data_IF_549568699800
#
_entry.id   IF_549568699800
#
_cell.length_a   1.000
_cell.length_b   1.000
_cell.length_c   1.000
_cell.angle_alpha   90.00
_cell.angle_beta   90.00
_cell.angle_gamma   90.00
#
_symmetry.space_group_name_H-M   'P 1'
#
loop_
_entity.id
_entity.type
_entity.pdbx_description
1 polymer ?
#
# COMPACT_ATOMS: atom_id res chain seq x y z
N UNK A 1 -6.01 -32.74 0.40
CA UNK A 1 -6.16 -32.34 -0.82
C UNK A 1 -6.30 -30.89 -1.26
N UNK A 2 -4.68 -30.90 -2.06
CA UNK A 2 -3.92 -29.43 -2.66
C UNK A 2 -5.73 -29.09 -3.46
N UNK A 3 -5.82 -27.67 -2.94
CA UNK A 3 -6.52 -26.85 -4.03
C UNK A 3 -6.08 -26.89 -4.90
N UNK A 4 -6.86 -27.03 -6.33
CA UNK A 4 -6.43 -26.29 -7.34
C UNK A 4 -5.95 -24.93 -7.68
N UNK A 5 -4.90 -24.70 -7.89
CA UNK A 5 -4.39 -23.15 -8.44
C UNK A 5 -5.22 -22.74 -9.27
N UNK A 6 -5.95 -21.67 -9.14
CA UNK A 6 -6.81 -21.01 -10.43
C UNK A 6 -5.64 -21.15 -11.48
N UNK A 7 -6.60 -21.79 -12.94
CA UNK A 7 -5.58 -21.46 -13.78
C UNK A 7 -5.69 -20.13 -14.29
N UNK A 8 -3.89 -20.13 -14.71
CA UNK A 8 -3.93 -18.88 -15.73
C UNK A 8 -4.36 -18.73 -16.88
N UNK A 9 -4.97 -17.71 -17.75
CA UNK A 9 -5.52 -18.13 -18.92
C UNK A 9 -4.86 -18.56 -20.34
N UNK A 10 -3.12 -18.74 -19.70
CA UNK A 10 -2.40 -19.56 -20.57
C UNK A 10 -3.11 -21.42 -20.20
N UNK A 11 -2.93 -21.35 -18.66
CA UNK A 11 -3.68 -22.95 -18.72
C UNK A 11 -5.36 -23.39 -19.54
N UNK A 12 -5.78 -22.05 -19.33
CA UNK A 12 -7.34 -22.51 -19.81
C UNK A 12 -6.72 -23.25 -21.30
N UNK A 13 -5.68 -22.53 -22.03
CA UNK A 13 -5.59 -22.92 -23.73
C UNK A 13 -4.40 -24.05 -23.77
N UNK A 14 -3.79 -24.60 -22.45
CA UNK A 14 -3.16 -26.06 -22.14
C UNK A 14 -1.74 -25.33 -22.36
N UNK A 15 -1.58 -24.08 -22.37
CA UNK A 15 -0.38 -23.69 -23.03
C UNK A 15 0.62 -22.78 -21.27
N UNK A 16 1.17 -22.62 -21.14
CA UNK A 16 2.45 -22.40 -20.14
C UNK A 16 2.61 -20.93 -19.97
N UNK A 17 3.02 -20.28 -20.76
CA UNK A 17 2.62 -18.52 -20.80
C UNK A 17 1.48 -18.01 -20.93
N UNK A 18 1.42 -16.85 -20.22
CA UNK A 18 -0.04 -16.30 -20.29
C UNK A 18 0.70 -14.63 -20.79
N UNK A 19 -0.18 -13.73 -20.95
CA UNK A 19 -0.06 -12.80 -21.34
C UNK A 19 -1.75 -11.61 -20.43
N UNK A 20 -0.81 -10.37 -20.37
CA UNK A 20 -1.83 -9.40 -19.87
C UNK A 20 -2.88 -9.09 -20.56
N UNK A 21 -4.06 -9.50 -20.02
CA UNK A 21 -5.69 -8.90 -20.80
C UNK A 21 -5.57 -7.49 -21.20
N UNK A 22 -4.87 -6.45 -21.41
CA UNK A 22 -5.09 -5.64 -22.25
C UNK A 22 -3.79 -5.05 -22.82
N UNK A 23 -4.11 -3.82 -23.87
CA UNK A 23 -2.84 -3.82 -24.53
C UNK A 23 -2.45 -2.56 -24.43
N UNK A 24 -0.99 -1.95 -24.48
CA UNK A 24 -0.76 -0.79 -24.89
C UNK A 24 -1.26 0.33 -26.05
N UNK A 25 -2.00 1.38 -25.72
CA UNK A 25 -2.54 2.60 -26.66
C UNK A 25 -1.27 3.43 -26.41
N UNK A 26 -0.77 3.79 -25.33
CA UNK A 26 -0.49 4.99 -25.01
C UNK A 26 1.04 4.53 -24.24
N UNK A 27 2.12 5.23 -25.22
CA UNK A 27 3.90 5.25 -24.32
C UNK A 27 4.23 6.73 -23.74
N UNK A 28 5.07 6.54 -22.69
CA UNK A 28 5.81 7.71 -22.42
C UNK A 28 7.05 6.96 -22.88
N UNK A 29 7.93 8.14 -23.39
CA UNK A 29 9.69 7.31 -23.57
C UNK A 29 10.51 7.49 -22.10
N UNK A 30 11.53 6.68 -22.27
CA UNK A 30 12.10 6.49 -20.48
C UNK A 30 13.23 6.74 -21.43
N UNK A 31 13.81 7.98 -20.47
CA UNK A 31 15.21 8.41 -20.77
C UNK A 31 16.48 6.89 -19.92
N UNK A 32 17.00 6.80 -20.56
CA UNK A 32 18.03 6.01 -19.73
C UNK A 32 19.37 7.00 -19.57
N UNK A 33 20.24 7.35 -18.52
CA UNK A 33 21.58 8.39 -18.39
C UNK A 33 22.43 7.50 -17.49
N UNK A 34 23.47 7.79 -18.13
CA UNK A 34 25.31 7.03 -17.85
C UNK A 34 24.93 7.24 -16.45
N UNK A 35 26.06 6.04 -15.76
CA UNK A 35 26.61 6.17 -14.32
C UNK A 35 27.00 7.41 -14.03
N UNK A 36 27.86 8.02 -14.65
CA UNK A 36 28.40 9.23 -14.16
C UNK A 36 27.28 10.70 -14.02
N UNK A 37 26.40 10.22 -15.02
CA UNK A 37 25.08 11.24 -14.42
C UNK A 37 24.16 11.00 -12.88
N UNK A 38 24.10 9.53 -13.42
CA UNK A 38 23.28 8.81 -11.65
C UNK A 38 24.16 8.98 -10.43
N UNK A 39 25.17 8.87 -10.87
CA UNK A 39 26.12 9.94 -9.34
C UNK A 39 26.04 10.56 -9.03
N UNK A 40 26.10 11.78 -9.91
CA UNK A 40 25.73 13.31 -9.83
C UNK A 40 24.28 13.56 -9.28
N UNK A 41 23.11 13.04 -10.15
CA UNK A 41 21.75 12.97 -9.60
C UNK A 41 21.57 12.18 -8.20
N UNK A 42 22.66 11.54 -7.83
CA UNK A 42 21.75 10.69 -6.53
C UNK A 42 22.87 12.20 -4.88
N UNK A 43 24.04 11.93 -5.53
CA UNK A 43 24.36 13.32 -5.36
C UNK A 43 23.81 14.65 -4.76
N UNK A 44 23.40 14.67 -5.77
CA UNK A 44 21.98 16.23 -5.55
C UNK A 44 20.77 16.02 -4.97
N UNK A 45 20.57 14.46 -5.07
CA UNK A 45 19.44 14.32 -3.93
C UNK A 45 19.54 13.75 -2.64
N UNK A 46 21.04 13.75 -1.91
CA UNK A 46 21.43 13.28 -0.65
C UNK A 46 21.09 12.14 -0.58
N UNK A 47 21.60 11.02 -1.16
CA UNK A 47 21.12 9.99 -1.55
C UNK A 47 19.76 9.56 -0.92
N UNK A 48 18.89 10.15 -1.44
CA UNK A 48 17.44 9.99 -1.30
C UNK A 48 16.75 9.90 -2.51
N UNK A 49 16.65 8.38 -2.54
CA UNK A 49 15.58 8.27 -3.93
C UNK A 49 14.20 9.07 -4.16
N UNK A 50 13.71 9.70 -3.15
CA UNK A 50 12.42 10.70 -2.59
C UNK A 50 12.09 11.99 -3.71
N UNK A 51 14.32 12.37 -3.41
CA UNK A 51 14.55 13.65 -3.78
C UNK A 51 14.95 13.74 -5.25
N UNK A 52 15.05 12.52 -5.99
CA UNK A 52 15.76 12.38 -7.22
C UNK A 52 14.47 12.95 -8.66
N UNK A 53 15.11 13.54 -9.42
CA UNK A 53 14.03 14.47 -10.52
C UNK A 53 13.79 12.98 -11.38
N UNK A 54 11.77 13.02 -12.04
CA UNK A 54 11.63 11.51 -12.71
C UNK A 54 12.35 11.77 -14.29
N UNK A 55 13.02 12.65 -14.78
CA UNK A 55 13.97 12.79 -15.71
C UNK A 55 15.03 11.70 -15.48
N UNK A 56 15.82 11.85 -14.57
CA UNK A 56 17.14 10.91 -14.23
C UNK A 56 17.00 9.73 -13.75
N UNK A 57 15.64 8.97 -13.69
CA UNK A 57 14.93 7.82 -13.28
C UNK A 57 14.57 6.82 -14.61
N UNK A 58 15.40 5.65 -14.71
CA UNK A 58 14.35 5.21 -15.71
C UNK A 58 13.18 3.70 -15.65
N UNK A 59 13.72 3.16 -14.39
CA UNK A 59 12.45 2.68 -14.00
C UNK A 59 12.22 2.55 -12.38
N UNK A 60 10.60 3.43 -12.56
CA UNK A 60 10.73 3.89 -11.37
C UNK A 60 9.55 2.54 -10.00
N UNK A 61 10.00 1.98 -9.59
CA UNK A 61 9.22 1.47 -8.34
C UNK A 61 9.34 1.82 -7.19
N UNK A 62 9.44 3.67 -6.89
CA UNK A 62 9.58 4.32 -6.09
C UNK A 62 8.05 3.73 -5.31
N UNK A 63 6.85 3.74 -6.22
CA UNK A 63 5.45 3.92 -5.23
C UNK A 63 4.45 3.26 -6.62
N UNK A 64 3.26 2.71 -6.31
CA UNK A 64 2.36 2.22 -6.89
C UNK A 64 1.13 3.40 -6.50
N UNK A 65 1.46 4.58 -6.42
CA UNK A 65 0.49 5.75 -5.61
C UNK A 65 0.53 6.97 -6.58
N UNK A 66 -0.83 6.36 -7.64
CA UNK A 66 -0.99 7.49 -9.02
C UNK A 66 -0.04 7.69 -10.20
N UNK A 67 0.34 6.31 -10.09
CA UNK A 67 1.59 5.97 -11.15
C UNK A 67 1.31 5.24 -12.15
N UNK A 68 -0.20 4.48 -12.08
CA UNK A 68 -0.83 3.77 -12.52
C UNK A 68 -1.48 4.03 -13.85
N UNK A 69 -1.59 2.95 -15.16
CA UNK A 69 -2.00 3.53 -16.39
C UNK A 69 -3.65 3.31 -16.55
N UNK A 70 -4.34 4.44 -16.84
CA UNK A 70 -5.40 4.50 -16.97
C UNK A 70 -6.03 4.22 -18.30
N UNK A 71 -6.95 2.98 -18.12
CA UNK A 71 -7.85 2.59 -19.17
C UNK A 71 -8.14 3.49 -19.92
N UNK A 72 -8.33 3.18 -21.79
CA UNK A 72 -9.06 3.46 -22.84
C UNK A 72 -10.31 4.51 -22.24
N UNK A 73 -11.37 3.91 -21.18
CA UNK A 73 -12.49 3.98 -20.75
C UNK A 73 -12.29 5.17 -19.76
N UNK A 74 -11.47 4.65 -18.52
CA UNK A 74 -11.31 5.75 -18.06
C UNK A 74 -11.02 7.51 -18.74
N UNK A 75 -9.93 6.98 -19.39
CA UNK A 75 -9.85 8.32 -20.08
C UNK A 75 -11.05 9.15 -20.72
N UNK A 76 -12.24 7.82 -21.64
CA UNK A 76 -13.07 8.90 -22.21
C UNK A 76 -13.84 9.17 -21.18
N UNK A 77 -14.56 8.14 -19.86
CA UNK A 77 -14.78 9.23 -19.24
C UNK A 77 -14.62 10.54 -18.12
N UNK A 78 -13.33 10.89 -18.21
CA UNK A 78 -12.57 12.51 -18.36
C UNK A 78 -13.13 13.40 -19.17
N UNK A 79 -13.59 12.78 -20.83
CA UNK A 79 -13.62 13.59 -21.55
C UNK A 79 -15.31 14.04 -20.97
N UNK A 80 -15.41 12.92 -20.47
CA UNK A 80 -17.34 13.38 -20.36
C UNK A 80 -17.85 13.99 -18.67
N UNK A 81 -16.84 14.20 -18.31
CA UNK A 81 -16.81 15.14 -16.98
C UNK A 81 -17.72 16.26 -16.54
N UNK A 82 -18.63 16.16 -15.90
CA UNK A 82 -19.64 17.19 -15.49
C UNK A 82 -18.85 18.27 -14.27
N UNK A 83 -18.14 19.46 -14.30
CA UNK A 83 -17.57 20.14 -14.03
C UNK A 83 -18.89 21.08 -12.80
N UNK A 84 -19.60 20.65 -12.55
CA UNK A 84 -20.45 21.62 -12.02
C UNK A 84 -19.98 21.20 -10.10
N UNK A 85 -19.64 22.81 -9.64
CA UNK A 85 -19.40 23.05 -8.39
C UNK A 85 -20.04 22.08 -7.31
N UNK A 86 -20.99 22.00 -7.32
CA UNK A 86 -21.98 21.29 -6.11
C UNK A 86 -23.10 20.15 -6.91
N UNK A 87 -23.30 18.68 -6.55
CA UNK A 87 -24.02 17.62 -7.15
C UNK A 87 -23.68 16.83 -8.18
N UNK A 88 -22.52 17.87 -8.98
CA UNK A 88 -22.15 16.95 -9.91
C UNK A 88 -22.46 15.31 -9.84
N UNK A 89 -22.82 14.94 -11.37
CA UNK A 89 -23.23 13.55 -11.44
C UNK A 89 -22.55 12.26 -11.36
N UNK A 90 -20.96 13.08 -11.45
CA UNK A 90 -19.70 12.07 -11.38
C UNK A 90 -19.47 11.86 -9.76
N UNK A 91 -20.14 12.91 -8.93
CA UNK A 91 -20.08 12.43 -7.71
C UNK A 91 -20.96 11.19 -7.39
N UNK A 92 -22.36 10.88 -8.16
CA UNK A 92 -23.03 9.97 -7.97
C UNK A 92 -22.59 8.82 -8.45
N UNK A 93 -22.14 8.67 -9.70
CA UNK A 93 -21.74 7.64 -9.94
C UNK A 93 -20.30 6.76 -9.37
N UNK A 94 -19.63 8.05 -8.45
CA UNK A 94 -18.31 7.13 -7.62
C UNK A 94 -19.63 6.83 -6.40
N UNK A 95 -20.30 6.95 -5.71
CA UNK A 95 -21.30 6.91 -4.66
C UNK A 95 -21.56 5.78 -5.24
N UNK A 96 -22.14 5.50 -6.07
CA UNK A 96 -22.80 4.12 -6.89
C UNK A 96 -21.85 2.78 -6.61
N UNK A 97 -20.61 3.67 -7.38
CA UNK A 97 -19.61 2.49 -7.94
C UNK A 97 -19.01 2.08 -6.03
N UNK A 98 -18.59 2.53 -5.36
CA UNK A 98 -18.31 2.32 -4.05
C UNK A 98 -19.25 1.75 -3.18
N UNK A 99 -20.75 1.81 -3.59
CA UNK A 99 -21.73 1.09 -2.52
C UNK A 99 -21.99 -0.09 -3.12
N UNK A 100 -21.57 -0.17 -4.20
CA UNK A 100 -22.03 -1.50 -4.95
C UNK A 100 -20.98 -2.30 -5.22
N UNK A 101 -19.56 -2.39 -5.25
CA UNK A 101 -18.02 -3.03 -4.89
C UNK A 101 -17.94 -2.86 -3.33
N UNK A 102 -17.64 -2.07 -2.60
CA UNK A 102 -17.28 -2.21 -1.78
C UNK A 102 -18.55 -2.06 -0.33
N UNK A 103 -19.71 -1.79 -0.29
CA UNK A 103 -21.00 -2.43 -0.02
C UNK A 103 -21.54 -1.16 1.37
N UNK A 104 -20.62 -0.41 1.28
CA UNK A 104 -21.09 1.02 2.54
C UNK A 104 -21.83 2.13 2.16
N UNK A 105 -22.60 2.48 2.91
CA UNK A 105 -23.91 3.08 3.04
C UNK A 105 -23.97 4.62 2.76
N UNK A 106 -22.58 5.25 2.90
CA UNK A 106 -22.38 6.58 3.14
C UNK A 106 -21.15 7.37 2.66
N UNK A 107 -20.93 7.85 1.36
CA UNK A 107 -19.53 7.87 0.72
C UNK A 107 -18.97 9.22 0.52
N UNK A 108 -17.84 9.82 1.09
CA UNK A 108 -17.24 10.95 0.76
C UNK A 108 -16.21 11.06 -0.19
N UNK A 109 -16.01 12.04 -1.01
CA UNK A 109 -14.71 11.81 -1.56
C UNK A 109 -13.59 12.62 -1.22
N UNK A 110 -12.54 12.57 -1.49
CA UNK A 110 -11.54 13.04 -1.11
C UNK A 110 -10.18 13.20 -1.68
N UNK A 111 -9.43 14.23 -2.03
CA UNK A 111 -8.43 14.57 -2.91
C UNK A 111 -7.62 13.36 -3.33
N UNK A 112 -7.15 12.27 -1.94
CA UNK A 112 -6.32 11.64 -1.89
C UNK A 112 -6.60 10.36 -0.63
N UNK A 113 -6.12 9.32 -0.04
CA UNK A 113 -5.77 8.73 0.92
C UNK A 113 -5.76 9.12 2.42
N UNK A 114 -4.44 10.01 2.09
CA UNK A 114 -4.15 10.88 3.36
C UNK A 114 -5.49 12.08 3.88
N UNK A 115 -5.79 12.38 2.79
CA UNK A 115 -7.19 13.17 3.32
C UNK A 115 -7.92 12.51 4.11
N UNK A 116 -8.16 11.20 3.76
CA UNK A 116 -9.42 10.46 4.12
C UNK A 116 -8.89 10.07 5.64
N UNK A 117 -7.54 9.20 6.01
CA UNK A 117 -7.08 8.94 7.11
C UNK A 117 -7.24 10.43 8.15
N UNK A 118 -6.97 11.58 7.30
CA UNK A 118 -7.00 12.42 8.51
C UNK A 118 -8.22 12.80 8.79
N UNK A 119 -9.23 13.43 8.77
CA UNK A 119 -10.58 13.06 8.61
C UNK A 119 -11.50 11.51 9.82
N UNK A 120 -11.14 10.96 9.54
CA UNK A 120 -11.59 9.78 9.92
C UNK A 120 -10.77 10.16 11.20
N UNK A 121 -9.52 9.84 11.27
CA UNK A 121 -8.55 9.97 12.78
C UNK A 121 -9.19 11.48 13.34
N UNK A 122 -9.86 12.34 13.16
CA UNK A 122 -9.93 13.39 13.87
C UNK A 122 -11.71 13.66 14.20
N UNK A 123 -12.63 12.80 13.79
CA UNK A 123 -13.79 12.54 13.71
C UNK A 123 -13.86 11.25 14.76
N UNK A 124 -13.05 10.32 15.19
CA UNK A 124 -13.33 9.07 15.45
C UNK A 124 -11.97 9.10 17.05
N UNK A 125 -11.15 10.27 16.57
CA UNK A 125 -10.28 10.03 18.02
C UNK A 125 -10.32 10.77 19.22
N UNK A 126 -10.01 10.70 20.54
CA UNK A 126 -10.06 11.13 21.34
C UNK A 126 -8.79 11.30 21.83
N UNK A 127 -8.33 12.16 22.45
CA UNK A 127 -6.97 12.34 23.45
C UNK A 127 -6.87 11.30 24.21
N UNK A 128 -5.69 10.61 23.88
CA UNK A 128 -5.52 9.49 24.56
C UNK A 128 -5.92 7.86 24.19
N UNK A 129 -6.78 8.16 23.81
CA UNK A 129 -7.67 6.24 23.24
C UNK A 129 -6.37 5.91 22.61
N UNK A 130 -6.23 4.22 22.77
CA UNK A 130 -5.13 3.78 21.97
C UNK A 130 -6.01 3.22 20.09
N UNK A 131 -5.51 3.33 19.61
CA UNK A 131 -5.71 2.73 18.20
C UNK A 131 -4.88 1.02 17.89
N UNK A 132 -5.32 0.40 18.01
CA UNK A 132 -4.33 -0.76 17.62
C UNK A 132 -5.02 -1.41 16.34
N UNK A 133 -3.86 -1.66 15.80
CA UNK A 133 -3.63 -2.25 14.02
C UNK A 133 -2.70 -3.16 13.89
N UNK A 134 -2.94 -3.83 12.38
CA UNK A 134 -2.30 -4.80 12.16
C UNK A 134 -0.84 -4.00 11.48
N UNK A 135 -0.27 -3.53 12.45
CA UNK A 135 0.84 -2.69 11.82
C UNK A 135 1.42 -1.33 11.73
N UNK A 136 1.59 -0.51 11.52
CA UNK A 136 1.29 0.97 11.14
C UNK A 136 1.62 1.40 9.67
N UNK A 137 1.21 1.90 9.48
CA UNK A 137 1.28 2.98 7.61
C UNK A 137 2.14 4.18 8.42
N UNK A 138 2.84 4.69 7.80
CA UNK A 138 3.71 5.70 7.89
C UNK A 138 2.70 7.15 8.03
N UNK A 139 1.51 7.38 6.87
CA UNK A 139 0.38 8.69 7.06
C UNK A 139 -0.33 7.93 8.09
N UNK A 140 -1.29 7.05 8.45
CA UNK A 140 -2.13 6.75 8.96
C UNK A 140 -1.42 6.53 10.41
N UNK A 141 -0.52 6.22 10.73
CA UNK A 141 0.06 6.62 11.79
C UNK A 141 0.00 7.70 12.39
N UNK A 142 0.60 8.91 11.40
CA UNK A 142 0.81 10.08 11.71
C UNK A 142 -0.20 10.57 12.11
N UNK A 143 -1.30 10.32 11.05
CA UNK A 143 -2.98 11.72 11.38
C UNK A 143 -3.37 10.58 12.89
N UNK A 144 -3.29 9.24 13.02
CA UNK A 144 -4.14 9.37 14.85
C UNK A 144 -3.36 9.85 16.01
N UNK A 145 -1.65 10.11 15.55
CA UNK A 145 -0.95 10.75 16.92
C UNK A 145 -1.57 12.19 16.44
N UNK A 146 -1.42 12.56 15.87
CA UNK A 146 -1.95 14.00 15.49
C UNK A 146 -3.10 14.20 16.27
N UNK A 147 -4.00 13.98 15.50
CA UNK A 147 -5.56 13.74 16.62
C UNK A 147 -5.91 13.44 18.27
N UNK A 148 -4.46 12.71 18.51
CA UNK A 148 -3.91 12.65 20.42
C UNK A 148 -4.36 11.37 20.62
N UNK A 149 -4.19 10.23 19.39
CA UNK A 149 -4.33 9.11 19.47
C UNK A 149 -3.31 8.07 19.80
N UNK A 150 -3.01 7.13 20.31
CA UNK A 150 -1.52 5.76 20.56
C UNK A 150 -1.90 4.91 19.87
N UNK A 151 -0.86 4.64 19.11
CA UNK A 151 -1.43 3.06 18.17
C UNK A 151 -0.33 2.25 18.85
N UNK A 152 -1.15 0.98 18.61
CA UNK A 152 -0.94 -0.08 19.26
C UNK A 152 -0.67 -1.59 18.27
N UNK A 153 -0.02 -1.84 17.88
CA UNK A 153 0.55 -3.08 16.74
C UNK A 153 0.27 -4.00 17.30
N UNK A 154 -0.86 -4.88 17.23
CA UNK A 154 -1.37 -5.80 17.44
C UNK A 154 -1.37 -6.82 16.39
N UNK A 155 -0.39 -6.87 15.61
CA UNK A 155 -0.12 -7.88 13.97
C UNK A 155 0.25 -9.29 14.96
N UNK A 156 0.10 -10.21 13.87
CA UNK A 156 0.49 -11.50 14.54
C UNK A 156 2.53 -11.40 14.20
N UNK A 157 3.01 -12.32 14.86
CA UNK A 157 4.22 -12.31 15.39
C UNK A 157 5.48 -12.64 13.87
N UNK A 158 4.39 -13.62 13.53
CA UNK A 158 5.36 -14.03 11.76
C UNK A 158 4.94 -13.18 10.69
N UNK A 159 4.69 -11.81 10.78
CA UNK A 159 4.06 -10.92 10.20
C UNK A 159 6.02 -9.81 9.95
N UNK A 160 6.61 -10.40 11.42
CA UNK A 160 7.82 -9.52 11.90
C UNK A 160 9.13 -10.87 11.72
N UNK A 161 8.78 -11.60 10.99
CA UNK A 161 9.28 -12.55 10.17
C UNK A 161 9.50 -12.29 8.43
N UNK A 162 11.02 -12.04 8.13
CA UNK A 162 10.76 -12.14 6.41
C UNK A 162 10.52 -13.25 5.73
N UNK A 163 11.24 -14.46 6.47
CA UNK A 163 11.44 -15.78 6.07
C UNK A 163 10.00 -17.09 6.04
N UNK A 164 9.29 -16.19 7.57
CA UNK A 164 7.82 -17.09 7.57
C UNK A 164 6.77 -17.18 6.45
N UNK A 165 6.78 -18.23 6.20
CA UNK A 165 5.71 -18.91 5.12
C UNK A 165 4.15 -18.77 5.55
N UNK A 166 3.64 -17.93 6.62
CA UNK A 166 2.34 -17.59 6.88
C UNK A 166 1.62 -17.12 5.73
N UNK A 167 0.85 -18.17 5.59
CA UNK A 167 -0.36 -17.15 4.29
C UNK A 167 -1.07 -16.32 4.53
N UNK A 168 -1.39 -15.80 5.51
CA UNK A 168 -2.07 -14.41 6.13
C UNK A 168 -1.25 -13.30 7.00
N UNK A 169 0.16 -13.04 6.66
CA UNK A 169 0.61 -12.44 7.72
C UNK A 169 0.31 -11.37 8.44
N UNK A 170 -0.99 -10.66 7.20
CA UNK A 170 -1.75 -9.58 7.72
C UNK A 170 -2.73 -9.74 8.99
N UNK A 171 -3.10 -11.23 9.43
CA UNK A 171 -3.64 -11.17 10.49
C UNK A 171 -3.69 -10.03 11.32
N UNK A 172 -4.40 -9.98 12.80
CA UNK A 172 -4.96 -9.66 13.81
C UNK A 172 -4.52 -10.69 14.96
N UNK A 173 -3.78 -10.01 15.80
CA UNK A 173 -3.42 -11.09 16.99
C UNK A 173 -4.56 -11.26 17.88
N UNK A 174 -5.60 -11.99 17.87
CA UNK A 174 -6.76 -11.65 18.96
C UNK A 174 -6.52 -11.45 20.26
N UNK A 175 -5.23 -12.10 20.59
CA UNK A 175 -5.03 -12.11 21.62
C UNK A 175 -3.98 -11.14 22.61
N UNK A 176 -3.24 -10.07 21.19
CA UNK A 176 -2.86 -9.25 21.88
C UNK A 176 -3.98 -8.45 21.87
N UNK A 177 -5.03 -7.98 21.03
CA UNK A 177 -5.90 -7.46 21.18
C UNK A 177 -6.92 -7.36 22.18
N UNK A 178 -7.11 -8.66 22.62
CA UNK A 178 -8.17 -8.74 23.86
C UNK A 178 -7.30 -8.55 25.02
N UNK A 179 -5.79 -8.74 25.24
CA UNK A 179 -4.88 -8.40 26.56
C UNK A 179 -5.21 -6.98 26.59
N UNK A 180 -4.98 -5.86 25.33
CA UNK A 180 -5.00 -4.21 25.49
C UNK A 180 -6.43 -3.43 25.88
N UNK A 181 -7.55 -4.46 25.60
CA UNK A 181 -9.26 -4.21 25.63
C UNK A 181 -9.21 -4.86 27.23
N UNK A 182 -8.48 -5.46 27.52
CA UNK A 182 -8.59 -6.04 29.30
C UNK A 182 -8.03 -5.04 30.36
N UNK A 183 -6.70 -4.58 29.80
CA UNK A 183 -5.97 -3.52 29.97
C UNK A 183 -6.03 -2.26 30.25
N UNK A 184 -6.51 -1.68 29.65
CA UNK A 184 -7.50 0.06 29.28
C UNK A 184 -8.53 -0.13 29.29
N UNK A 185 -9.24 -1.02 29.08
CA UNK A 185 -10.75 -0.62 29.19
C UNK A 185 -11.58 -0.38 27.49
N UNK A 186 -12.50 -0.97 26.61
CA UNK A 186 -13.26 -0.75 25.47
C UNK A 186 -13.05 0.51 25.26
N UNK A 187 -13.03 1.84 26.46
CA UNK A 187 -14.13 2.69 26.15
C UNK A 187 -12.73 4.02 25.96
N UNK A 188 -11.69 2.86 26.14
CA UNK A 188 -10.21 3.85 25.59
C UNK A 188 -9.86 3.16 24.91
N UNK A 189 -10.58 2.49 23.56
CA UNK A 189 -10.20 2.24 22.24
C UNK A 189 -11.03 2.83 21.47
N UNK A 190 -10.34 3.76 20.60
CA UNK A 190 -11.26 4.24 19.57
C UNK A 190 -11.96 3.42 18.47
N UNK A 191 -10.97 3.07 18.03
CA UNK A 191 -11.41 1.52 17.06
C UNK A 191 -9.92 1.14 16.75
N UNK A 192 -10.13 -0.05 15.89
CA UNK A 192 -9.43 -1.00 15.25
C UNK A 192 -9.10 -0.95 13.78
N UNK A 193 -7.81 -0.35 14.25
CA UNK A 193 -7.31 -0.17 12.75
C UNK A 193 -6.72 -1.32 11.63
N UNK A 194 -7.60 -1.79 10.57
CA UNK A 194 -6.71 -3.02 9.83
C UNK A 194 -6.38 -2.75 8.31
N UNK A 195 -5.72 -2.94 8.17
CA UNK A 195 -4.93 -2.70 6.62
C UNK A 195 -5.21 -3.89 5.61
N UNK A 196 -5.62 -3.67 4.66
CA UNK A 196 -5.69 -4.72 3.43
C UNK A 196 -5.05 -4.64 2.36
N UNK A 197 -3.99 -4.95 1.97
CA UNK A 197 -3.02 -5.96 2.20
C UNK A 197 -1.73 -5.04 3.09
N UNK A 198 -1.41 -5.38 4.54
CA UNK A 198 -0.19 -5.11 5.43
C UNK A 198 1.05 -4.70 4.11
N UNK A 199 1.58 -3.11 3.54
CA UNK A 199 2.33 -2.58 3.20
C UNK A 199 3.64 -2.68 3.61
N UNK A 200 3.59 -2.31 5.58
CA UNK A 200 4.73 -2.57 6.34
C UNK A 200 5.33 -4.15 6.93
N UNK A 201 4.75 -5.25 6.32
CA UNK A 201 5.05 -6.55 7.05
C UNK A 201 5.08 -7.26 4.99
N UNK A 202 5.49 -6.06 4.24
CA UNK A 202 6.12 -6.57 2.96
C UNK A 202 4.70 -7.29 2.00
N UNK A 203 3.46 -6.46 2.16
CA UNK A 203 2.11 -6.62 1.37
C UNK A 203 1.25 -7.70 1.38
N UNK A 204 1.10 -8.07 2.68
CA UNK A 204 0.76 -9.25 3.13
C UNK A 204 -0.72 -9.40 3.64
N UNK A 205 -1.66 -10.24 3.13
CA UNK A 205 -2.66 -10.60 3.24
C UNK A 205 -3.42 -10.72 4.74
N UNK A 206 -4.88 -9.75 4.80
CA UNK A 206 -5.25 -10.92 5.67
C UNK A 206 -6.69 -11.72 5.49
N UNK A 207 -6.50 -13.27 6.36
CA UNK A 207 -7.63 -13.64 6.07
C UNK A 207 -8.95 -13.07 6.79
N UNK A 208 -9.86 -14.16 5.67
CA UNK A 208 -11.48 -13.71 6.16
C UNK A 208 -11.85 -14.59 7.36
N UNK A 209 -11.38 -15.52 7.78
CA UNK A 209 -11.09 -16.39 8.90
C UNK A 209 -11.10 -15.44 10.31
N UNK A 210 -9.77 -14.63 9.89
CA UNK A 210 -9.38 -13.42 11.07
C UNK A 210 -10.21 -12.16 10.97
N UNK A 211 -10.55 -12.17 10.07
CA UNK A 211 -11.64 -10.63 9.90
C UNK A 211 -13.03 -11.09 10.79
N UNK A 212 -13.57 -12.22 10.36
CA UNK A 212 -14.92 -12.70 11.09
C UNK A 212 -14.74 -13.01 12.38
N UNK A 213 -13.70 -13.52 13.02
CA UNK A 213 -13.35 -13.67 14.34
C UNK A 213 -13.14 -12.42 15.24
N UNK A 214 -12.03 -11.09 14.45
CA UNK A 214 -11.98 -9.87 15.19
C UNK A 214 -13.13 -9.55 14.93
N UNK A 215 -14.50 -9.44 13.85
CA UNK A 215 -15.48 -8.74 14.10
C UNK A 215 -16.40 -9.35 15.76
N UNK A 216 -16.30 -10.37 16.07
CA UNK A 216 -17.12 -11.48 17.01
C UNK A 216 -16.20 -10.99 18.39
N UNK A 217 -15.09 -10.56 18.26
CA UNK A 217 -14.04 -9.90 19.24
C UNK A 217 -14.96 -8.26 19.66
N UNK A 218 -14.80 -7.57 18.51
CA UNK A 218 -15.04 -6.25 18.31
C UNK A 218 -16.72 -5.94 19.06
N UNK A 219 -17.48 -6.70 18.43
CA UNK A 219 -18.96 -6.77 18.94
C UNK A 219 -19.23 -6.91 20.41
N UNK A 220 -18.49 -8.04 20.55
CA UNK A 220 -18.17 -7.87 22.38
C UNK A 220 -17.77 -6.92 23.18
N UNK A 221 -17.34 -5.80 22.70
CA UNK A 221 -16.93 -5.02 23.49
C UNK A 221 -17.58 -3.43 23.14
N UNK A 222 -18.19 -3.77 21.54
CA UNK A 222 -19.24 -2.32 21.02
C UNK A 222 -17.86 -1.77 20.25
N UNK A 223 -16.26 -2.19 20.08
CA UNK A 223 -15.68 -1.38 19.30
C UNK A 223 -15.98 -1.00 17.76
N UNK A 224 -15.47 -0.44 17.05
CA UNK A 224 -15.32 -0.56 15.51
C UNK A 224 -13.91 -0.74 14.91
N UNK A 225 -14.61 -1.43 13.68
CA UNK A 225 -13.32 -1.21 12.61
C UNK A 225 -13.21 -0.97 11.31
N UNK A 226 -12.18 0.06 11.24
CA UNK A 226 -12.07 0.89 9.90
C UNK A 226 -10.90 0.41 9.32
N UNK A 227 -11.14 -0.05 8.38
CA UNK A 227 -10.60 -0.50 6.90
C UNK A 227 -9.90 0.50 6.34
N UNK A 228 -8.40 0.58 6.01
CA UNK A 228 -7.25 1.02 4.93
C UNK A 228 -7.98 -0.20 3.68
N UNK A 229 -8.54 0.77 2.67
CA UNK A 229 -8.49 -0.31 1.82
C UNK A 229 -8.34 -0.04 0.48
N UNK A 230 -6.79 0.41 0.84
CA UNK A 230 -6.49 0.99 -0.40
C UNK A 230 -5.79 -0.22 -1.30
N UNK A 231 -5.66 -1.55 -0.34
CA UNK A 231 -5.13 -2.78 -1.72
C UNK A 231 -6.42 -3.85 -1.41
N UNK A 232 -7.15 -3.54 -1.15
CA UNK A 232 -8.08 -4.84 -0.92
C UNK A 232 -8.19 -5.76 -1.92
N UNK A 233 -8.30 -5.18 -2.85
CA UNK A 233 -8.88 -6.14 -4.77
C UNK A 233 -7.79 -6.52 -3.99
N UNK A 234 -6.00 -6.50 -3.89
CA UNK A 234 -5.18 -7.75 -3.49
C UNK A 234 -5.57 -8.84 -2.76
N UNK A 235 -6.07 -8.19 -1.75
CA UNK A 235 -6.01 -8.76 -0.40
C UNK A 235 -7.08 -9.79 -0.87
N UNK A 236 -8.60 -9.33 -1.85
CA UNK A 236 -9.39 -10.42 -1.75
C UNK A 236 -9.00 -11.49 -3.00
N UNK A 237 -7.81 -11.69 -3.85
CA UNK A 237 -6.99 -12.37 -4.61
C UNK A 237 -6.33 -13.47 -3.53
N UNK A 238 -5.87 -12.90 -2.64
CA UNK A 238 -5.23 -14.00 -1.52
C UNK A 238 -6.24 -14.61 -0.86
N UNK A 239 -6.98 -14.36 -0.59
CA UNK A 239 -8.55 -14.65 0.24
C UNK A 239 -8.85 -16.19 -0.85
N UNK A 240 -8.98 -15.30 -2.33
CA UNK A 240 -9.29 -16.54 -3.20
C UNK A 240 -8.69 -18.06 -3.75
N UNK A 241 -7.37 -17.67 -3.28
CA UNK A 241 -6.22 -18.51 -3.91
C UNK A 241 -6.08 -19.32 -2.68
N UNK A 242 -5.87 -18.82 -1.49
CA UNK A 242 -5.46 -19.27 -0.08
C UNK A 242 -6.40 -19.98 1.18
N UNK A 243 -7.77 -19.49 0.86
CA UNK A 243 -8.51 -19.43 2.39
C UNK A 243 -9.48 -20.48 1.67
N UNK A 244 -9.68 -22.06 2.56
CA UNK A 244 -10.85 -22.93 2.23
C UNK A 244 -11.90 -21.99 1.90
N UNK A 245 -12.99 -22.71 0.83
CA UNK A 245 -14.46 -22.06 0.48
C UNK A 245 -14.27 -20.94 -0.23
N UNK A 246 -13.27 -20.04 -0.57
CA UNK A 246 -13.41 -19.35 -1.44
C UNK A 246 -12.57 -19.42 -2.79
N UNK A 247 -12.37 -20.84 -3.25
CA UNK A 247 -11.68 -21.02 -4.26
C UNK A 247 -13.27 -20.84 -5.67
N UNK A 248 -12.69 -20.09 -6.77
CA UNK A 248 -13.77 -19.74 -7.92
C UNK A 248 -14.74 -18.60 -7.51
N UNK A 249 -14.56 -18.41 -6.35
CA UNK A 249 -15.52 -17.41 -5.86
C UNK A 249 -14.87 -15.63 -6.25
N UNK A 250 -15.83 -14.92 -7.28
CA UNK A 250 -15.27 -13.85 -7.90
C UNK A 250 -14.58 -12.70 -6.88
N UNK A 251 -13.48 -12.26 -7.49
CA UNK A 251 -12.76 -11.44 -6.66
C UNK A 251 -13.93 -9.67 -5.71
N UNK A 252 -14.66 -9.35 -6.59
CA UNK A 252 -15.41 -8.66 -5.96
C UNK A 252 -16.18 -9.00 -5.17
N UNK A 253 -17.24 -10.14 -5.21
CA UNK A 253 -17.83 -10.97 -4.23
C UNK A 253 -17.51 -10.79 -2.85
N UNK A 254 -15.61 -11.56 -2.86
CA UNK A 254 -14.99 -11.45 -1.51
C UNK A 254 -14.10 -9.89 -1.35
N UNK A 255 -14.63 -9.08 -1.89
CA UNK A 255 -14.22 -7.59 -1.44
C UNK A 255 -15.24 -6.71 -0.63
N UNK A 256 -16.70 -7.75 -1.19
CA UNK A 256 -17.65 -7.04 -0.44
C UNK A 256 -18.16 -7.57 0.27
N UNK A 257 -17.71 -8.60 0.63
CA UNK A 257 -18.08 -10.09 1.67
C UNK A 257 -16.99 -9.46 2.81
N UNK A 258 -15.71 -8.63 2.47
CA UNK A 258 -14.59 -8.55 3.31
C UNK A 258 -15.61 -7.26 4.12
N UNK A 259 -16.08 -6.13 3.14
CA UNK A 259 -16.41 -4.70 3.29
C UNK A 259 -17.27 -4.92 4.26
N UNK A 260 -18.07 -6.02 4.21
CA UNK A 260 -19.22 -6.30 5.36
C UNK A 260 -19.15 -6.15 6.53
N UNK A 261 -18.05 -6.99 7.21
CA UNK A 261 -17.64 -7.51 8.56
C UNK A 261 -16.73 -5.78 9.22
N UNK A 262 -17.28 -4.31 8.19
CA UNK A 262 -16.81 -3.43 9.37
C UNK A 262 -17.01 -2.27 9.00
N UNK A 263 -16.91 -1.27 10.00
CA UNK A 263 -18.18 0.42 10.25
C UNK A 263 -17.76 1.00 9.07
N UNK A 264 -16.57 0.94 8.34
CA UNK A 264 -16.00 1.81 7.53
C UNK A 264 -14.60 1.94 6.91
N UNK A 265 -14.54 2.74 5.76
CA UNK A 265 -13.36 2.42 5.07
C UNK A 265 -12.83 3.99 4.40
N UNK A 266 -11.02 3.69 4.24
CA UNK A 266 -10.76 5.42 3.62
C UNK A 266 -9.74 4.40 2.69
N UNK A 267 -9.70 5.47 2.06
CA UNK A 267 -9.21 4.62 0.46
C UNK A 267 -8.27 5.55 0.00
N UNK A 268 -7.54 5.17 -0.60
CA UNK A 268 -6.01 6.17 -1.69
C UNK A 268 -6.85 5.84 -2.89
N UNK A 269 -7.28 5.80 -3.69
CA UNK A 269 -8.02 5.50 -5.23
C UNK A 269 -6.85 5.52 -5.69
N UNK A 270 -5.42 6.00 -5.10
CA UNK A 270 -4.29 5.83 -6.96
C UNK A 270 -3.66 5.14 -6.61
N UNK A 271 -4.24 3.94 -6.18
CA UNK A 271 -3.52 2.26 -6.15
C UNK A 271 -5.18 1.46 -6.77
N UNK A 272 -5.43 0.50 -5.94
CA UNK A 272 -6.31 -0.35 -6.73
C UNK A 272 -7.39 0.50 -7.28
N UNK A 273 -7.91 1.46 -7.13
CA UNK A 273 -8.99 2.10 -8.41
C UNK A 273 -8.21 2.56 -9.46
N UNK A 274 -7.36 2.21 -9.47
CA UNK A 274 -6.56 3.11 -11.32
C UNK A 274 -6.15 3.94 -11.68
N UNK A 275 -6.68 5.39 -10.51
CA UNK A 275 -6.61 6.88 -11.17
C UNK A 275 -5.03 7.46 -10.58
N UNK A 276 -4.68 8.50 -11.13
CA UNK A 276 -3.61 9.19 -10.84
C UNK A 276 -3.87 10.33 -9.50
N UNK A 277 -5.18 10.29 -9.26
CA UNK A 277 -5.40 11.54 -7.93
C UNK A 277 -6.98 10.81 -7.54
N UNK A 278 -7.09 11.21 -6.03
CA UNK A 278 -8.42 10.83 -5.80
C UNK A 278 -8.45 9.87 -4.63
N UNK A 279 -9.12 10.07 -3.62
CA UNK A 279 -9.20 9.11 -2.58
C UNK A 279 -10.80 9.11 -2.29
N UNK A 280 -11.27 8.27 -1.42
CA UNK A 280 -12.77 8.45 -0.53
C UNK A 280 -12.67 8.01 0.89
N UNK A 281 -13.62 8.40 1.82
CA UNK A 281 -14.16 7.89 3.44
C UNK A 281 -15.23 7.27 2.48
N UNK A 282 -15.49 5.99 3.28
CA UNK A 282 -16.86 5.50 3.30
C UNK A 282 -17.43 5.24 4.60
N UNK A 283 -19.00 5.21 5.36
CA UNK A 283 -19.16 4.40 6.63
C UNK A 283 -20.46 4.34 6.54
N UNK A 284 -20.91 3.42 7.97
CA UNK A 284 -22.50 2.92 7.76
C UNK A 284 -23.26 4.26 8.57
N UNK A 285 -22.68 4.66 9.26
CA UNK A 285 -23.16 5.21 10.61
C UNK A 285 -23.32 6.42 9.57
N UNK A 286 -24.57 6.94 10.61
CA UNK A 286 -25.24 7.99 9.78
C UNK A 286 -24.41 9.19 11.09
N UNK A 287 -24.22 9.08 11.83
CA UNK A 287 -23.68 10.53 12.88
C UNK A 287 -22.24 10.70 12.50
N UNK A 288 -21.90 9.36 12.57
CA UNK A 288 -19.93 10.10 11.76
C UNK A 288 -20.27 10.01 10.57
N UNK A 289 -20.57 9.84 9.35
CA UNK A 289 -21.26 10.13 8.11
C UNK A 289 -21.12 11.88 8.33
N UNK A 290 -22.42 12.36 9.21
CA UNK A 290 -22.40 14.15 9.45
C UNK A 290 -21.63 14.24 9.97
N UNK A 291 -20.46 14.00 10.92
CA UNK A 291 -19.48 14.88 11.55
C UNK A 291 -18.21 14.70 10.23
N UNK A 292 -18.46 13.97 9.45
CA UNK A 292 -17.30 13.44 8.42
C UNK A 292 -17.29 14.31 6.86
N UNK A 293 -18.87 15.03 6.93
CA UNK A 293 -19.20 15.53 5.67
C UNK A 293 -19.02 16.71 6.00
N UNK A 294 -19.10 17.66 7.09
CA UNK A 294 -18.69 18.89 8.41
C UNK A 294 -16.93 19.35 8.20
N UNK A 295 -16.39 18.19 8.72
CA UNK A 295 -14.89 18.17 8.24
C UNK A 295 -14.51 18.32 6.85
N UNK A 296 -15.16 17.50 5.92
CA UNK A 296 -14.59 17.23 4.50
C UNK A 296 -15.02 18.99 4.49
N UNK A 297 -16.09 19.26 4.25
CA UNK A 297 -16.23 21.17 4.02
C UNK A 297 -15.08 22.01 4.21
N UNK A 298 -14.47 21.41 5.40
CA UNK A 298 -13.16 22.63 6.05
C UNK A 298 -11.87 22.15 5.66
N UNK A 299 -12.25 20.96 5.13
CA UNK A 299 -10.12 20.33 4.68
C UNK A 299 -10.24 20.12 3.18
N UNK A 300 -10.92 19.49 2.74
CA UNK A 300 -11.38 18.82 1.69
C UNK A 300 -11.74 19.58 0.00
N UNK A 301 -12.87 20.35 1.00
CA UNK A 301 -14.06 21.23 0.08
C UNK A 301 -15.60 20.53 0.04
N UNK A 302 -16.52 20.85 -1.03
CA UNK A 302 -17.88 20.64 -0.63
C UNK A 302 -17.92 19.10 -0.68
N UNK A 303 -18.84 18.44 -0.10
CA UNK A 303 -18.79 17.36 0.51
C UNK A 303 -19.24 16.38 -1.34
N UNK A 304 -19.69 16.60 -2.41
CA UNK A 304 -19.79 16.20 -3.44
C UNK A 304 -18.98 16.34 -4.33
N UNK A 305 -17.73 17.31 -3.83
CA UNK A 305 -16.72 16.72 -4.53
C UNK A 305 -15.06 16.21 -4.29
N UNK A 306 -15.21 16.55 -3.16
CA UNK A 306 -13.96 16.47 -1.67
C UNK A 306 -12.49 16.81 -2.43
N UNK A 307 -12.24 18.05 -3.03
CA UNK A 307 -11.01 19.02 -3.74
C UNK A 307 -10.85 18.25 -4.87
N UNK A 308 -11.60 17.07 -5.17
CA UNK A 308 -11.66 16.58 -6.65
C UNK A 308 -12.25 16.92 -7.91
N UNK A 309 -11.46 17.58 -9.30
CA UNK A 309 -12.72 17.75 -10.50
C UNK A 309 -13.54 16.76 -10.46
N UNK A 310 -14.72 16.58 -11.22
CA UNK A 310 -15.58 16.14 -11.69
C UNK A 310 -15.30 15.11 -12.64
N UNK A 311 -14.57 15.13 -13.40
CA UNK A 311 -13.22 14.04 -14.37
C UNK A 311 -13.17 13.51 -13.44
N UNK A 312 -12.20 13.62 -12.24
CA UNK A 312 -10.93 12.56 -11.52
C UNK A 312 -12.13 11.83 -11.03
N UNK A 313 -13.62 11.92 -10.43
CA UNK A 313 -14.44 11.20 -9.71
C UNK A 313 -15.26 10.30 -10.65
N UNK A 314 -15.07 10.22 -12.00
CA UNK A 314 -15.75 10.02 -13.31
C UNK A 314 -14.56 8.65 -13.29
N UNK A 315 -13.71 9.00 -13.71
CA UNK A 315 -12.03 8.13 -13.45
C UNK A 315 -12.07 7.19 -12.45
N UNK A 316 -12.21 7.97 -11.74
CA UNK A 316 -12.15 6.55 -10.24
C UNK A 316 -13.16 5.94 -10.00
N UNK A 317 -14.41 6.18 -10.50
CA UNK A 317 -15.86 4.92 -10.67
C UNK A 317 -15.68 4.37 -11.72
N UNK A 318 -15.04 4.57 -12.75
CA UNK A 318 -14.80 3.66 -13.71
C UNK A 318 -13.72 2.52 -13.86
N UNK A 319 -12.51 3.21 -12.65
CA UNK A 319 -11.16 2.51 -12.72
C UNK A 319 -11.84 1.23 -11.25
N UNK A 320 -12.66 1.57 -10.09
CA UNK A 320 -13.52 0.66 -9.33
C UNK A 320 -13.93 -0.46 -9.72
N UNK A 321 -15.11 -0.08 -11.34
CA UNK A 321 -15.40 -1.37 -11.68
C UNK A 321 -14.37 -1.73 -12.67
N UNK A 322 -13.19 -1.58 -12.70
CA UNK A 322 -12.50 -2.53 -13.90
C UNK A 322 -11.53 -3.58 -12.52
N UNK A 323 -10.69 -3.00 -11.84
CA UNK A 323 -10.07 -3.04 -10.68
C UNK A 323 -10.55 -4.67 -9.86
N UNK A 324 -11.74 -4.83 -10.41
CA UNK A 324 -12.40 -5.70 -9.45
C UNK A 324 -12.29 -7.11 -9.89
N UNK A 325 -11.53 -7.09 -11.84
CA UNK A 325 -12.09 -8.14 -12.41
C UNK A 325 -10.69 -9.09 -12.03
N UNK A 326 -11.43 -10.33 -11.95
CA UNK A 326 -10.26 -11.42 -11.81
C UNK A 326 -8.62 -11.59 -12.70
N UNK A 327 -9.14 -11.28 -13.97
CA UNK A 327 -8.38 -11.41 -15.10
C UNK A 327 -7.23 -10.23 -14.59
N UNK A 328 -7.64 -8.96 -14.42
CA UNK A 328 -7.00 -7.99 -14.46
C UNK A 328 -5.72 -8.14 -12.83
N UNK A 329 -6.58 -8.70 -12.00
CA UNK A 329 -6.21 -8.66 -10.14
C UNK A 329 -5.04 -9.67 -10.14
N UNK A 330 -5.40 -11.28 -11.39
CA UNK A 330 -4.15 -11.97 -11.47
C UNK A 330 -2.82 -11.39 -12.08
N UNK A 331 -3.23 -11.09 -13.68
CA UNK A 331 -2.09 -10.46 -14.42
C UNK A 331 -1.49 -9.42 -13.37
N UNK A 332 -2.02 -8.85 -12.42
CA UNK A 332 -1.09 -7.91 -11.33
C UNK A 332 -0.65 -8.51 -10.35
N UNK A 333 -1.03 -9.90 -9.75
CA UNK A 333 -0.45 -10.55 -8.59
C UNK A 333 0.72 -11.06 -9.17
N UNK A 334 0.79 -11.60 -10.81
CA UNK A 334 1.25 -12.46 -11.56
C UNK A 334 3.01 -11.76 -11.70
N UNK A 335 2.36 -10.47 -12.31
CA UNK A 335 4.01 -9.42 -12.70
C UNK A 335 4.93 -9.53 -11.04
N UNK A 336 3.69 -9.55 -10.41
CA UNK A 336 4.85 -9.19 -8.39
C UNK A 336 5.93 -10.80 -8.16
N UNK A 337 4.81 -11.97 -8.47
CA UNK A 337 5.05 -13.13 -8.32
C UNK A 337 6.53 -13.26 -9.48
N UNK A 338 6.18 -12.98 -10.67
CA UNK A 338 7.71 -13.68 -11.39
C UNK A 338 8.73 -12.40 -11.03
N UNK A 339 9.23 -11.26 -10.76
CA UNK A 339 9.83 -10.75 -10.36
C UNK A 339 10.38 -11.81 -9.02
N UNK A 340 9.52 -11.68 -8.22
CA UNK A 340 9.46 -12.06 -6.71
C UNK A 340 9.91 -14.10 -6.77
N UNK A 341 10.16 -14.83 -7.81
CA UNK A 341 10.67 -16.39 -8.54
C UNK A 341 12.03 -15.94 -8.89
N UNK A 342 12.00 -14.97 -9.47
CA UNK A 342 13.57 -14.70 -10.50
C UNK A 342 14.18 -14.46 -8.95
N UNK A 343 14.27 -13.68 -8.19
CA UNK A 343 15.09 -13.78 -7.12
C UNK A 343 15.44 -14.09 -6.48
N UNK A 344 14.01 -15.61 -5.73
CA UNK A 344 14.11 -16.53 -5.60
C UNK A 344 15.07 -17.19 -5.68
N UNK A 345 14.80 -17.94 -6.91
CA UNK A 345 15.80 -18.76 -7.08
C UNK A 345 17.19 -18.30 -7.38
N UNK A 346 17.90 -16.96 -7.25
CA UNK A 346 18.91 -16.95 -7.13
C UNK A 346 19.18 -16.46 -5.81
N UNK A 347 18.40 -16.88 -4.87
CA UNK A 347 18.88 -17.02 -3.26
C UNK A 347 18.59 -15.54 -2.45
N UNK A 348 18.06 -14.69 -3.52
CA UNK A 348 18.53 -13.04 -2.70
C UNK A 348 17.15 -13.08 -1.71
N UNK A 349 17.82 -12.67 -0.23
CA UNK A 349 16.42 -12.36 0.38
C UNK A 349 15.58 -11.30 0.20
N UNK A 350 14.21 -11.93 0.27
CA UNK A 350 13.07 -11.09 0.04
C UNK A 350 11.84 -11.50 1.21
N UNK A 351 10.97 -10.62 1.21
CA UNK A 351 10.10 -11.49 2.39
C UNK A 351 9.06 -12.28 1.52
N UNK A 352 8.97 -13.41 2.25
CA UNK A 352 7.95 -14.57 1.79
C UNK A 352 6.86 -14.63 2.28
N UNK A 353 5.56 -15.03 1.95
CA UNK A 353 5.78 -15.40 0.81
C UNK A 353 5.44 -13.98 0.20
N UNK A 354 5.49 -14.02 -1.34
CA UNK A 354 5.60 -12.83 -2.11
C UNK A 354 4.19 -12.33 -1.66
N UNK A 355 4.30 -10.92 -1.34
CA UNK A 355 2.84 -10.01 -1.41
C UNK A 355 2.64 -9.61 -2.72
N UNK A 356 1.75 -8.53 -2.45
CA UNK A 356 0.41 -7.89 -3.75
C UNK A 356 0.76 -7.13 -4.96
N UNK A 357 1.90 -6.03 -4.15
CA UNK A 357 1.45 -5.21 -5.07
C UNK A 357 3.45 -4.42 -5.38
N UNK A 358 4.78 -5.52 -4.82
CA UNK A 358 5.81 -5.20 -4.29
C UNK A 358 6.67 -6.37 -3.92
N UNK A 359 7.97 -6.58 -4.45
CA UNK A 359 9.33 -6.97 -3.78
C UNK A 359 9.49 -6.44 -2.70
N UNK A 360 9.64 -7.12 -1.17
CA UNK A 360 10.35 -6.30 -0.68
C UNK A 360 12.01 -6.99 -0.06
N UNK A 361 12.90 -6.63 -0.49
CA UNK A 361 14.05 -7.04 -0.55
C UNK A 361 14.52 -6.77 1.33
N UNK A 362 15.44 -8.01 1.82
CA UNK A 362 15.30 -7.81 3.41
C UNK A 362 16.79 -7.07 3.10
N UNK A 363 17.19 -5.83 3.86
CA UNK A 363 18.11 -5.46 3.46
C UNK A 363 19.23 -5.68 4.78
N UNK A 364 18.50 -6.35 6.07
CA UNK A 364 19.19 -6.81 7.02
C UNK A 364 20.07 -8.00 6.61
N UNK A 365 19.25 -8.98 6.18
CA UNK A 365 19.94 -10.16 5.34
C UNK A 365 20.89 -9.74 3.91
N UNK A 366 20.58 -9.11 3.15
CA UNK A 366 21.22 -8.38 2.46
C UNK A 366 22.42 -7.49 2.81
N UNK A 367 22.53 -7.20 3.47
CA UNK A 367 24.01 -6.39 4.12
C UNK A 367 23.94 -6.52 5.68
N UNK A 368 24.27 -7.55 5.49
CA UNK A 368 24.45 -7.73 7.47
C UNK A 368 25.94 -7.48 7.60
N UNK A 369 26.73 -7.08 7.10
CA UNK A 369 27.74 -6.14 8.01
C UNK A 369 27.29 -4.91 7.90
N UNK A 370 26.62 -4.10 7.48
CA UNK A 370 25.95 -2.36 7.86
C UNK A 370 24.63 -2.91 8.78
N UNK A 371 25.31 -1.98 10.04
CA UNK A 371 24.13 -2.18 11.37
C UNK A 371 23.14 -0.99 10.81
N UNK A 372 21.85 -1.46 11.87
CA UNK A 372 20.67 -0.54 11.19
C UNK A 372 20.84 0.85 11.20
N UNK A 373 21.43 1.37 12.20
CA UNK A 373 21.38 3.10 12.46
C UNK A 373 22.35 3.39 10.97
N UNK A 374 22.93 2.81 10.12
CA UNK A 374 23.36 3.41 9.15
C UNK A 374 22.76 2.94 7.96
N UNK A 375 21.28 2.60 8.36
CA UNK A 375 20.36 2.89 7.39
C UNK A 375 20.60 2.03 6.22
N UNK A 376 20.75 0.26 6.24
CA UNK A 376 20.82 -0.59 4.70
C UNK A 376 19.94 -0.48 4.23
N UNK A 377 18.57 -0.29 4.22
CA UNK A 377 17.59 -0.20 3.51
C UNK A 377 17.65 1.09 2.65
N UNK A 378 17.69 1.96 2.73
CA UNK A 378 18.31 3.28 1.99
C UNK A 378 19.43 3.07 1.77
N UNK A 379 20.57 2.51 2.23
CA UNK A 379 21.83 2.35 1.05
C UNK A 379 21.51 1.08 -0.04
N UNK A 380 20.78 0.14 -0.02
CA UNK A 380 20.39 -0.73 -0.99
C UNK A 380 19.55 0.35 -1.94
N UNK A 381 18.99 0.92 -1.64
CA UNK A 381 17.76 2.06 -2.69
C UNK A 381 18.43 2.47 -3.22
N UNK A 382 19.64 3.09 -2.65
CA UNK A 382 20.97 3.99 -3.38
C UNK A 382 21.70 3.25 -4.40
N UNK A 383 21.98 2.23 -4.09
CA UNK A 383 23.37 1.17 -5.17
C UNK A 383 22.30 0.55 -6.04
N UNK A 384 20.69 0.26 -5.46
CA UNK A 384 20.06 -0.24 -7.27
C UNK A 384 20.00 1.19 -8.31
N UNK A 385 19.71 2.09 -7.73
CA UNK A 385 19.49 3.81 -9.01
C UNK A 385 20.76 4.00 -9.51
N UNK A 386 22.46 3.66 -8.58
CA UNK A 386 23.77 3.89 -9.11
C UNK A 386 23.83 2.89 -10.20
N UNK A 387 23.41 1.66 -10.19
CA UNK A 387 23.60 0.51 -10.78
C UNK A 387 22.85 0.36 -12.12
N UNK A 388 21.54 0.83 -12.19
CA UNK A 388 20.57 0.41 -13.56
C UNK A 388 19.79 1.89 -13.45
N UNK A 389 19.85 2.75 -12.74
CA UNK A 389 18.44 3.58 -13.13
C UNK A 389 17.20 3.27 -12.07
N UNK A 390 17.08 2.45 -11.25
CA UNK A 390 15.97 1.90 -10.69
C UNK A 390 15.60 2.74 -9.52
N UNK A 391 14.80 3.21 -9.19
CA UNK A 391 14.50 4.00 -8.33
C UNK A 391 13.56 2.43 -7.40
N UNK A 392 13.54 3.13 -6.10
CA UNK A 392 13.06 1.94 -5.15
C UNK A 392 13.19 2.87 -3.87
N UNK A 393 12.32 2.24 -2.83
CA UNK A 393 11.78 2.96 -1.32
C UNK A 393 12.01 2.37 -0.07
N UNK A 394 12.91 2.96 0.78
CA UNK A 394 13.42 2.89 1.77
C UNK A 394 12.28 2.37 2.82
N UNK A 395 11.82 0.99 3.60
CA UNK A 395 10.94 0.37 4.62
C UNK A 395 11.62 0.07 5.80
N UNK A 396 12.29 0.92 6.13
CA UNK A 396 13.36 0.44 7.94
C UNK A 396 12.88 1.64 8.38
N UNK A 397 14.51 1.83 9.42
CA UNK A 397 14.57 2.81 10.31
C UNK A 397 14.34 4.07 9.77
N UNK A 398 14.81 4.52 8.73
CA UNK A 398 13.98 6.10 8.03
C UNK A 398 12.78 6.20 8.45
N UNK A 399 11.80 5.56 7.40
CA UNK A 399 10.50 5.41 7.86
C UNK A 399 10.24 5.35 8.67
N UNK A 400 10.72 4.37 9.89
CA UNK A 400 9.74 3.87 11.32
C UNK A 400 9.82 5.57 12.27
N UNK A 401 10.80 6.30 11.87
CA UNK A 401 11.25 7.81 12.54
C UNK A 401 11.63 7.68 13.96
N UNK A 402 11.57 8.98 14.58
CA UNK A 402 11.85 8.60 15.98
C UNK A 402 10.81 8.84 17.09
N UNK A 403 11.13 8.33 18.23
CA UNK A 403 10.65 8.67 19.63
C UNK A 403 10.70 9.71 19.81
N UNK A 404 9.11 10.13 19.77
CA UNK A 404 8.90 12.24 20.06
C UNK A 404 9.24 12.24 21.33
N UNK A 405 9.47 11.59 22.76
CA UNK A 405 10.05 11.43 23.92
C UNK A 405 11.38 11.59 24.20
N UNK A 406 12.40 10.43 23.86
CA UNK A 406 13.11 10.13 24.01
C UNK A 406 14.23 10.92 22.86
N UNK A 407 13.72 11.52 21.60
CA UNK A 407 14.84 11.65 19.94
C UNK A 407 15.17 10.34 19.48
N UNK A 408 15.54 9.16 20.16
CA UNK A 408 16.10 8.33 19.16
C UNK A 408 15.06 7.37 18.26
N UNK A 409 16.37 6.96 17.56
CA UNK A 409 15.46 6.22 16.21
C UNK A 409 14.59 5.36 16.52
N UNK A 410 13.19 5.08 15.96
CA UNK A 410 12.59 3.69 16.07
C UNK A 410 13.35 2.69 15.30
N UNK A 411 13.46 1.64 16.28
CA UNK A 411 14.46 0.68 15.24
C UNK A 411 13.65 -0.69 15.33
N UNK A 412 12.51 -0.86 14.12
CA UNK A 412 11.87 -1.84 13.92
C UNK A 412 12.56 -3.15 13.51
N UNK A 413 11.49 -3.97 13.30
CA UNK A 413 11.73 -5.57 13.82
C UNK A 413 12.57 -5.69 12.45
N UNK A 414 11.72 -5.00 10.77
CA UNK A 414 11.96 -4.95 9.71
C UNK A 414 12.94 -4.18 8.93
N UNK A 415 13.56 -4.32 7.93
CA UNK A 415 14.48 -3.38 7.35
C UNK A 415 14.69 -3.85 5.92
N UNK A 416 13.24 -3.09 5.65
CA UNK A 416 13.24 -3.39 3.84
C UNK A 416 13.14 -2.27 3.00
N UNK A 417 13.74 -3.08 1.32
CA UNK A 417 14.08 -1.84 0.48
C UNK A 417 12.93 -3.02 -0.78
N UNK A 418 11.66 -1.59 -0.51
CA UNK A 418 10.20 -1.84 -1.44
C UNK A 418 10.56 -1.64 -3.10
N UNK A 419 10.59 -2.62 -3.81
CA UNK A 419 10.34 -2.28 -5.56
C UNK A 419 8.90 -2.42 -5.31
N UNK A 420 8.35 -1.10 -5.59
CA UNK A 420 6.82 -1.56 -5.64
C UNK A 420 6.72 -0.99 -7.74
N UNK A 421 5.15 -2.47 -8.00
CA UNK A 421 5.38 -2.67 -9.61
C UNK A 421 4.18 -1.60 -9.85
N UNK A 422 4.27 -0.55 -10.53
CA UNK A 422 2.85 0.35 -10.72
C UNK A 422 2.07 -0.32 -11.45
N UNK A 423 0.48 -0.38 -11.53
CA UNK A 423 -0.15 -1.44 -12.30
C UNK A 423 -0.07 -0.81 -13.68
N UNK A 424 -0.11 -2.14 -14.78
CA UNK A 424 -0.30 -1.65 -16.41
C UNK A 424 0.49 -0.61 -16.68
N UNK A 425 2.07 -0.78 -16.22
CA UNK A 425 3.28 0.41 -16.65
C UNK A 425 4.35 -0.34 -17.04
N UNK A 426 4.59 -1.17 -16.10
CA UNK A 426 5.86 -2.23 -17.01
C UNK A 426 5.44 -3.47 -17.51
N UNK A 427 6.69 -3.68 -18.60
CA UNK A 427 7.01 -4.92 -19.00
C UNK A 427 7.29 -6.53 -18.23
N UNK A 428 7.18 -7.53 -18.76
CA UNK A 428 8.45 -8.46 -18.19
C UNK A 428 9.52 -8.29 -18.20
N UNK A 429 9.98 -7.26 -19.34
CA UNK A 429 11.27 -7.22 -20.05
C UNK A 429 12.02 -5.98 -19.12
N UNK A 430 11.46 -5.34 -18.27
CA UNK A 430 11.22 -4.65 -17.35
C UNK A 430 11.81 -5.08 -15.77
N UNK A 431 10.91 -5.97 -15.82
CA UNK A 431 11.28 -6.96 -14.42
C UNK A 431 12.42 -7.67 -15.10
N UNK A 432 13.14 -8.27 -15.80
CA UNK A 432 14.29 -8.60 -15.85
C UNK A 432 15.09 -7.80 -15.89
N UNK A 433 15.29 -6.69 -16.08
CA UNK A 433 16.70 -5.91 -15.88
C UNK A 433 16.40 -5.97 -14.44
N UNK A 434 15.32 -5.30 -13.82
CA UNK A 434 15.07 -5.18 -12.39
C UNK A 434 15.50 -6.46 -11.44
N UNK A 435 15.37 -7.29 -12.35
CA UNK A 435 16.14 -8.47 -11.26
C UNK A 435 17.54 -8.84 -11.39
N UNK A 436 18.17 -8.26 -12.67
CA UNK A 436 19.37 -8.49 -13.05
C UNK A 436 20.20 -7.56 -12.33
N UNK A 437 19.61 -6.07 -12.31
CA UNK A 437 20.09 -5.28 -11.53
C UNK A 437 20.70 -5.17 -9.47
N UNK A 438 19.90 -6.28 -9.00
CA UNK A 438 19.67 -6.79 -7.86
C UNK A 438 20.67 -7.72 -7.90
N UNK A 439 20.28 -8.13 -8.63
CA UNK A 439 21.39 -9.85 -8.42
C UNK A 439 22.85 -8.98 -8.57
N UNK A 440 23.45 -8.15 -9.59
CA UNK A 440 24.49 -7.59 -9.84
C UNK A 440 24.76 -6.61 -7.77
N UNK A 441 24.06 -6.07 -7.75
CA UNK A 441 23.63 -5.27 -6.24
C UNK A 441 24.34 -6.22 -5.63
N UNK A 442 23.37 -7.49 -5.36
CA UNK A 442 23.82 -8.91 -4.32
C UNK A 442 25.24 -9.04 -4.42
N UNK A 443 25.93 -9.55 -5.61
CA UNK A 443 26.98 -10.40 -6.16
C UNK A 443 28.16 -9.15 -5.39
N UNK A 444 27.88 -7.68 -5.71
CA UNK A 444 28.88 -6.77 -4.79
C UNK A 444 28.83 -5.76 -3.63
N UNK A 445 27.84 -7.04 -3.31
CA UNK A 445 27.73 -6.35 -1.52
C UNK A 445 28.33 -5.98 -0.63
N UNK A 446 29.63 -6.80 -0.53
CA UNK A 446 30.74 -6.92 0.56
C UNK A 446 31.20 -5.43 0.72
N UNK A 447 31.82 -5.01 -0.48
CA UNK A 447 32.16 -3.68 -0.56
C UNK A 447 31.38 -2.45 -0.44
N UNK A 448 30.06 -2.13 -0.44
CA UNK A 448 28.78 -1.28 0.03
C UNK A 448 29.24 -0.79 1.80
N UNK A 449 29.42 0.17 1.65
CA UNK A 449 29.44 0.84 2.84
C UNK A 449 27.99 1.21 3.19
N UNK A 450 27.14 1.45 4.47
CA UNK A 450 26.04 2.20 5.16
C UNK A 450 26.32 3.84 4.65
N UNK A 451 25.14 4.72 5.33
CA UNK A 451 25.08 5.90 5.07
C UNK A 451 24.63 6.49 6.56
N UNK A 452 24.92 7.94 6.51
CA UNK A 452 24.78 8.54 7.77
C UNK A 452 23.76 9.68 7.47
N UNK A 453 22.70 10.05 8.25
CA UNK A 453 21.68 10.98 8.29
C UNK A 453 21.88 12.46 8.22
N UNK A 454 22.52 13.04 7.47
CA UNK A 454 22.69 14.56 7.77
C UNK A 454 21.69 15.63 7.85
N UNK A 455 20.33 15.45 7.22
CA UNK A 455 19.39 16.26 7.24
C UNK A 455 18.24 15.72 7.84
N UNK A 456 16.96 15.71 8.14
CA UNK A 456 16.05 15.26 9.01
C UNK A 456 15.18 15.84 9.22
N UNK A 457 13.92 16.19 8.07
CA UNK A 457 12.51 17.21 8.66
C UNK A 457 12.04 16.29 10.11
N UNK A 458 10.90 17.48 10.68
CA UNK A 458 10.28 17.03 11.83
C UNK A 458 9.05 15.79 11.70
N UNK A 459 8.78 15.55 10.49
CA UNK A 459 7.41 14.81 9.95
C UNK A 459 8.03 13.86 8.74
N UNK A 460 7.64 12.67 8.93
CA UNK A 460 7.70 11.62 7.32
C UNK A 460 9.13 11.46 7.21
N UNK A 461 10.05 11.71 8.03
CA UNK A 461 11.30 11.76 7.39
C UNK A 461 11.66 11.73 6.04
N UNK A 462 11.84 10.23 6.03
CA UNK A 462 11.94 9.55 4.30
C UNK A 462 11.98 10.21 3.39
N UNK A 463 10.69 11.14 3.38
CA UNK A 463 10.22 11.64 2.32
C UNK A 463 11.59 12.90 1.67
N UNK A 464 12.33 13.54 2.97
CA UNK A 464 13.06 14.62 2.58
C UNK A 464 13.81 14.46 3.16
N UNK A 465 14.36 13.29 4.02
CA UNK A 465 16.21 13.75 4.66
C UNK A 465 17.35 13.71 3.85
N UNK A 466 18.17 14.02 3.96
CA UNK A 466 19.44 13.60 3.29
C UNK A 466 20.20 12.78 4.07
N UNK A 467 21.47 12.47 3.21
CA UNK A 467 22.36 11.46 3.75
C UNK A 467 23.42 11.62 2.90
N UNK A 468 24.58 11.27 3.59
CA UNK A 468 25.91 10.89 2.49
C UNK A 468 26.33 9.54 3.30
N UNK A 469 27.16 9.40 2.17
CA UNK A 469 27.95 8.13 2.24
C UNK A 469 29.50 7.89 3.51
N UNK A 470 29.47 6.68 4.07
CA UNK A 470 30.23 6.37 5.33
C UNK A 470 31.53 5.71 4.43
#
# INVERSE_FOLDING_TARGET
>A
MTNPVPQTMGQQFGRRSWAEPWKIKMVEPLRVIGREERVKALDESGYNTFLLKSEDVYIDLLTDSGTSAMSDRQWAGMMLGDEAYAGSRNFYNLESAVQAHYGYKHVLPTHQGRGAEHLMSRASIKRGQYVPGNMYFTTTRLHQELAGGIFVDVIIDEAHDPQSMHPFKGDIDLDKLEALVKREGAEQIAYVSLAGTVNMAGGQPVSMANLKALRVLCDRHGIKIFLDATRMVENAFFIQEREPGYAGKPIADILKEFCGYTDGAWMSAKKDNLVNIGGWLAVNDWELFEELRNLVVVYEGLHTYGGLAGRDMEAMAIGIAESVKDDHVRARIGQVRYLGELLTDWNIPIVQPVGGHAIFLDARRFYPHIPQVQFPAQTLAAELYLDSGIRSMERGIASAGRNPKTGDHYYPKLELTRLTIPRRVYTQAHMDVVAESVKAVYDGRERTRGLEMVYEPRYLRFFQARFKRL
#
